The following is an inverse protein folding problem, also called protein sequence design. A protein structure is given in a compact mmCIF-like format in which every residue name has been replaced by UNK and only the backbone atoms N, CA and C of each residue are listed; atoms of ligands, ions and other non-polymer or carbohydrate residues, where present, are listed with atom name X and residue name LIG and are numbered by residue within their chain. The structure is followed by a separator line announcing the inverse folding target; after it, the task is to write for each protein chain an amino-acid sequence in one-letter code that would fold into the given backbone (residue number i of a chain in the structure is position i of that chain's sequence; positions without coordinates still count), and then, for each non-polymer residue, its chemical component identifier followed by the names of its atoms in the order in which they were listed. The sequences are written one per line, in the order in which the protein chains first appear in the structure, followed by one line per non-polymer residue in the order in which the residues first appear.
data_IF_971045041027
#
_entry.id   IF_971045041027
#
_cell.length_a   1.000
_cell.length_b   1.000
_cell.length_c   1.000
_cell.angle_alpha   90.00
_cell.angle_beta   90.00
_cell.angle_gamma   90.00
#
_symmetry.space_group_name_H-M   'P 1'
#
loop_
_entity.id
_entity.type
_entity.pdbx_description
1 polymer ?
#
# COMPACT_ATOMS: atom_id res chain seq x y z
N UNK A 1 25.13 27.48 39.00
CA UNK A 1 25.96 25.97 38.79
C UNK A 1 25.31 24.91 38.47
N UNK A 2 24.88 25.20 36.80
CA UNK A 2 24.27 23.57 36.48
C UNK A 2 25.15 22.44 36.61
N UNK A 3 24.82 21.55 37.27
CA UNK A 3 25.42 20.26 36.85
C UNK A 3 24.47 19.58 36.00
N UNK A 4 25.66 18.95 34.77
CA UNK A 4 25.32 18.57 33.78
C UNK A 4 25.54 16.60 34.25
N UNK A 5 24.70 15.80 34.02
CA UNK A 5 24.37 14.29 34.03
C UNK A 5 24.51 13.80 32.54
N UNK A 6 25.99 13.46 33.00
CA UNK A 6 26.44 12.75 31.56
C UNK A 6 26.12 11.25 31.64
N UNK A 7 25.08 10.90 30.49
CA UNK A 7 24.75 9.63 30.64
C UNK A 7 26.32 9.29 29.92
N UNK A 8 26.64 8.43 30.59
CA UNK A 8 27.93 7.24 30.16
C UNK A 8 27.30 5.95 30.66
N UNK A 9 26.91 5.14 29.60
CA UNK A 9 26.28 3.76 29.84
C UNK A 9 26.20 2.75 28.54
N UNK A 10 27.24 1.85 28.12
CA UNK A 10 26.80 1.32 27.25
C UNK A 10 27.43 1.35 25.60
N UNK A 11 28.87 1.85 25.46
CA UNK A 11 29.64 1.83 24.30
C UNK A 11 30.33 0.27 23.84
N UNK A 12 29.91 -0.47 24.67
CA UNK A 12 30.77 -2.21 24.70
C UNK A 12 30.18 -2.69 23.98
N UNK A 13 28.62 -3.25 23.67
CA UNK A 13 27.68 -3.55 23.11
C UNK A 13 26.88 -3.61 21.89
N UNK A 14 27.20 -2.25 21.87
CA UNK A 14 26.66 -1.63 20.56
C UNK A 14 26.96 -1.89 19.02
N UNK A 15 28.74 -2.27 19.08
CA UNK A 15 29.51 -3.02 18.12
C UNK A 15 28.92 -3.53 17.34
N UNK A 16 28.83 -4.85 17.89
CA UNK A 16 28.22 -6.45 18.10
C UNK A 16 26.78 -6.39 17.07
N UNK A 17 25.98 -5.64 17.66
CA UNK A 17 24.75 -5.57 17.50
C UNK A 17 24.30 -4.81 16.20
N UNK A 18 25.00 -3.93 15.93
CA UNK A 18 24.94 -3.03 14.54
C UNK A 18 25.67 -3.50 13.47
N UNK A 19 27.00 -4.38 13.98
CA UNK A 19 27.17 -5.58 12.49
C UNK A 19 26.37 -6.52 12.14
N UNK A 20 26.03 -7.07 13.45
CA UNK A 20 25.17 -8.40 12.62
C UNK A 20 23.67 -8.07 12.60
N UNK A 21 23.28 -6.41 12.68
CA UNK A 21 22.31 -5.97 12.31
C UNK A 21 21.93 -5.66 10.40
N UNK A 22 23.60 -4.91 10.56
CA UNK A 22 23.93 -4.69 8.59
C UNK A 22 24.31 -5.60 8.38
N UNK A 23 25.14 -6.52 8.74
CA UNK A 23 25.28 -7.77 8.11
C UNK A 23 24.10 -8.59 7.25
N UNK A 24 22.84 -8.21 7.85
CA UNK A 24 21.15 -8.57 7.55
C UNK A 24 20.63 -7.19 6.23
N UNK A 25 21.32 -6.38 6.41
CA UNK A 25 20.70 -5.68 5.41
C UNK A 25 22.02 -4.97 4.58
N UNK A 26 22.46 -6.27 4.01
CA UNK A 26 23.58 -6.27 2.43
C UNK A 26 22.52 -6.72 1.89
N UNK A 27 21.26 -5.96 1.18
CA UNK A 27 20.43 -6.02 0.72
C UNK A 27 20.74 -6.05 -0.76
N UNK A 28 21.12 -6.98 -1.83
CA UNK A 28 21.84 -7.21 -3.26
C UNK A 28 21.30 -6.02 -3.95
N UNK A 29 21.88 -4.93 -4.25
CA UNK A 29 21.92 -3.91 -5.02
C UNK A 29 20.45 -4.26 -6.06
N UNK A 30 20.54 -5.74 -6.58
CA UNK A 30 19.05 -6.59 -6.83
C UNK A 30 17.71 -6.43 -6.42
N UNK A 31 18.23 -6.92 -5.15
CA UNK A 31 16.72 -7.02 -4.14
C UNK A 31 16.31 -5.64 -4.02
N UNK A 32 16.89 -4.79 -4.05
CA UNK A 32 16.93 -3.00 -3.78
C UNK A 32 15.81 -2.75 -4.88
N UNK A 33 16.35 -3.66 -6.11
CA UNK A 33 15.71 -3.13 -7.36
C UNK A 33 14.68 -3.79 -7.97
N UNK A 34 14.57 -4.87 -7.29
CA UNK A 34 13.61 -5.51 -7.63
C UNK A 34 12.17 -5.25 -6.36
N UNK A 35 12.54 -4.97 -5.13
CA UNK A 35 11.69 -4.24 -4.01
C UNK A 35 10.98 -2.94 -4.62
N UNK A 36 11.78 -1.93 -5.21
CA UNK A 36 11.43 -0.95 -5.76
C UNK A 36 10.60 -0.83 -6.84
N UNK A 37 10.56 -1.55 -7.56
CA UNK A 37 10.08 -1.87 -9.26
C UNK A 37 8.46 -2.58 -8.59
N UNK A 38 8.41 -3.67 -7.82
CA UNK A 38 7.20 -4.35 -6.83
C UNK A 38 6.59 -2.77 -6.58
N UNK A 39 7.08 -2.11 -5.83
CA UNK A 39 6.40 -1.15 -4.83
C UNK A 39 6.05 -0.08 -5.86
N UNK A 40 6.74 0.53 -6.86
CA UNK A 40 6.30 1.30 -8.04
C UNK A 40 4.96 0.71 -8.67
N UNK A 41 5.25 -0.51 -9.32
CA UNK A 41 3.70 -1.20 -9.43
C UNK A 41 2.91 -1.78 -8.89
N UNK A 42 2.48 -1.82 -7.40
CA UNK A 42 2.25 -1.86 -6.67
C UNK A 42 0.54 -0.54 -6.11
N UNK A 43 1.52 0.48 -6.43
CA UNK A 43 0.89 1.90 -6.05
C UNK A 43 0.73 2.17 -7.62
N UNK A 44 0.88 1.99 -8.42
CA UNK A 44 0.47 1.69 -10.00
C UNK A 44 -0.91 1.43 -10.14
N UNK A 45 -0.99 -0.05 -9.70
CA UNK A 45 -1.90 -0.81 -9.86
C UNK A 45 -3.06 -0.35 -8.75
N UNK A 46 -2.45 0.36 -7.46
CA UNK A 46 -3.45 0.94 -6.59
C UNK A 46 -4.19 2.18 -6.88
N UNK A 47 -3.82 3.25 -8.05
CA UNK A 47 -3.82 3.74 -8.54
C UNK A 47 -5.03 3.71 -9.45
N UNK A 48 -4.43 3.29 -10.36
CA UNK A 48 -5.26 2.42 -11.30
C UNK A 48 -6.93 1.78 -10.83
N UNK A 49 -6.95 1.37 -9.82
CA UNK A 49 -8.32 0.70 -8.86
C UNK A 49 -9.11 2.07 -8.39
N UNK A 50 -8.16 2.86 -7.99
CA UNK A 50 -8.86 4.19 -7.04
C UNK A 50 -9.40 4.99 -8.52
N UNK A 51 -9.19 5.08 -9.60
CA UNK A 51 -9.81 5.90 -10.87
C UNK A 51 -10.54 4.53 -11.67
N UNK A 52 -10.85 3.80 -11.27
CA UNK A 52 -11.93 3.14 -11.58
C UNK A 52 -13.27 2.74 -10.91
N UNK A 53 -12.83 3.62 -9.30
CA UNK A 53 -13.99 3.55 -8.44
C UNK A 53 -14.83 4.40 -8.76
N UNK A 54 -14.71 5.91 -8.95
CA UNK A 54 -16.27 6.53 -10.15
C UNK A 54 -16.99 5.58 -10.64
N UNK A 55 -16.61 4.47 -11.54
CA UNK A 55 -17.21 4.07 -12.71
C UNK A 55 -18.01 2.91 -11.43
N UNK A 56 -17.92 2.23 -10.79
CA UNK A 56 -18.51 1.24 -9.89
C UNK A 56 -20.00 2.07 -9.42
N UNK A 57 -20.41 1.62 -9.72
CA UNK A 57 -21.87 1.72 -9.07
C UNK A 57 -22.47 1.36 -7.47
N UNK A 58 -22.53 1.90 -6.81
CA UNK A 58 -22.72 1.60 -5.12
C UNK A 58 -24.33 1.18 -4.97
N UNK A 59 -24.23 -0.30 -4.79
CA UNK A 59 -25.37 -0.92 -4.43
C UNK A 59 -25.72 -0.48 -2.95
N UNK A 60 -25.20 -0.06 -1.97
CA UNK A 60 -25.56 0.48 -0.46
C UNK A 60 -25.15 1.60 -0.40
N UNK A 61 -26.02 2.14 0.86
CA UNK A 61 -25.59 3.94 1.33
C UNK A 61 -24.09 3.46 1.92
N UNK A 62 -23.65 2.68 2.49
CA UNK A 62 -22.51 2.14 2.90
C UNK A 62 -21.20 2.46 1.73
N UNK A 63 -21.73 1.60 0.87
CA UNK A 63 -21.37 1.95 -0.38
C UNK A 63 -20.69 3.50 -1.22
N UNK A 64 -22.09 3.96 -0.90
CA UNK A 64 -21.75 5.96 -0.98
C UNK A 64 -20.71 6.41 -0.25
N UNK A 65 -21.14 6.06 0.97
CA UNK A 65 -20.24 6.60 2.19
C UNK A 65 -18.81 6.28 2.03
N UNK A 66 -18.82 4.98 1.36
CA UNK A 66 -17.00 4.38 1.35
C UNK A 66 -16.51 5.64 0.16
N UNK A 67 -17.11 5.74 -0.72
CA UNK A 67 -16.58 6.64 -1.83
C UNK A 67 -16.68 8.13 -1.22
N UNK A 68 -17.33 8.95 -0.85
CA UNK A 68 -17.22 10.25 0.21
C UNK A 68 -16.32 9.80 0.94
N UNK A 69 -15.82 8.63 1.64
CA UNK A 69 -14.85 8.97 2.64
C UNK A 69 -13.48 9.36 2.09
N UNK A 70 -13.12 8.05 0.74
CA UNK A 70 -12.08 8.22 -0.80
C UNK A 70 -11.89 9.36 -1.02
N UNK A 71 -12.60 10.15 -1.16
CA UNK A 71 -12.83 11.15 -1.88
C UNK A 71 -12.29 12.70 -0.45
N UNK A 72 -13.01 12.32 0.43
CA UNK A 72 -12.17 13.65 1.61
C UNK A 72 -11.03 13.05 1.63
N UNK A 73 -10.56 11.90 2.13
CA UNK A 73 -9.48 11.40 1.95
C UNK A 73 -8.02 11.56 1.08
N UNK A 74 -8.58 11.59 0.31
CA UNK A 74 -7.66 11.57 -1.44
C UNK A 74 -7.64 13.14 -1.29
N UNK A 75 -6.15 13.25 -0.81
CA UNK A 75 -5.55 14.93 -0.61
C UNK A 75 -6.73 16.32 -1.06
N UNK A 76 -6.12 16.82 -0.09
CA UNK A 76 -6.48 18.14 0.88
C UNK A 76 -5.87 19.67 -0.31
N UNK A 77 -4.81 18.71 -1.06
CA UNK A 77 -3.72 19.72 -1.90
C UNK A 77 -4.89 20.61 -3.32
N UNK A 78 -5.81 20.18 -3.37
CA UNK A 78 -6.28 20.57 -4.68
C UNK A 78 -6.49 22.42 -4.28
N UNK A 79 -5.58 22.96 -4.58
CA UNK A 79 -5.71 24.25 -4.73
C UNK A 79 -6.57 25.19 -3.83
N UNK A 80 -7.57 26.21 -4.33
CA UNK A 80 -8.26 26.91 -3.07
C UNK A 80 -8.72 26.20 -2.53
N UNK A 81 -9.35 26.01 -1.32
CA UNK A 81 -10.48 25.55 -0.55
C UNK A 81 -11.86 26.01 -1.13
N UNK A 82 -12.11 27.20 -1.72
CA UNK A 82 -13.32 27.68 -1.98
C UNK A 82 -13.77 26.81 -3.72
N UNK A 83 -12.77 26.29 -4.56
CA UNK A 83 -12.98 25.93 -6.37
C UNK A 83 -13.71 24.41 -5.78
N UNK A 84 -13.97 24.07 -4.65
CA UNK A 84 -14.56 22.66 -5.11
C UNK A 84 -15.00 22.89 -3.65
N UNK A 85 -16.43 21.81 -3.23
CA UNK A 85 -17.07 22.19 -2.01
C UNK A 85 -17.06 20.97 -1.17
N UNK A 86 -15.54 20.78 -0.80
CA UNK A 86 -14.67 19.79 -0.15
C UNK A 86 -15.66 20.31 1.41
N UNK A 87 -15.72 21.32 1.91
CA UNK A 87 -16.83 21.91 3.38
C UNK A 87 -17.64 20.70 3.30
N UNK A 88 -18.80 20.95 1.95
CA UNK A 88 -20.35 20.78 1.71
C UNK A 88 -20.12 19.31 1.99
N UNK A 89 -19.11 18.36 1.20
CA UNK A 89 -19.20 17.00 0.95
C UNK A 89 -18.78 16.46 2.71
N UNK A 90 -17.68 17.12 3.31
CA UNK A 90 -17.19 16.76 4.29
C UNK A 90 -18.26 16.72 5.37
N UNK A 91 -19.10 17.70 5.35
CA UNK A 91 -20.79 18.38 6.79
C UNK A 91 -21.16 16.49 5.79
N UNK A 92 -21.86 16.82 4.52
CA UNK A 92 -22.68 15.62 4.39
C UNK A 92 -22.42 14.21 4.75
N UNK A 93 -21.11 13.99 4.62
CA UNK A 93 -20.48 12.86 4.99
C UNK A 93 -20.47 12.84 6.31
N UNK A 94 -20.46 13.68 7.58
CA UNK A 94 -20.67 13.36 8.88
C UNK A 94 -22.10 12.97 9.44
N UNK A 95 -23.28 13.50 8.73
CA UNK A 95 -24.45 13.58 8.85
C UNK A 95 -24.97 11.79 8.00
N UNK A 96 -24.13 12.03 6.99
CA UNK A 96 -24.65 10.39 6.16
C UNK A 96 -24.20 9.32 7.31
N UNK A 97 -22.73 9.21 8.08
CA UNK A 97 -22.06 8.30 8.89
C UNK A 97 -22.83 8.10 10.08
N UNK A 98 -23.56 9.26 10.81
CA UNK A 98 -24.74 9.37 12.06
C UNK A 98 -25.87 9.07 11.78
N UNK A 99 -26.46 8.62 10.75
CA UNK A 99 -27.92 8.21 10.25
C UNK A 99 -27.38 6.92 9.84
N UNK A 100 -26.64 6.41 9.03
CA UNK A 100 -26.51 4.92 8.49
C UNK A 100 -25.06 4.42 9.33
N UNK A 101 -24.45 4.82 9.69
CA UNK A 101 -23.72 4.26 10.44
C UNK A 101 -22.40 4.65 9.67
N UNK A 102 -20.96 4.47 10.27
CA UNK A 102 -19.51 4.30 9.29
C UNK A 102 -19.07 3.25 8.89
N UNK A 103 -18.05 3.20 8.22
CA UNK A 103 -17.34 1.92 7.37
C UNK A 103 -16.70 1.39 8.66
N UNK A 104 -17.28 0.06 8.79
CA UNK A 104 -15.93 -0.67 10.08
C UNK A 104 -14.78 -0.51 9.82
N UNK A 105 -14.14 -0.73 10.84
CA UNK A 105 -12.62 -0.09 10.64
C UNK A 105 -11.91 -1.73 9.84
N UNK A 106 -11.48 -1.42 8.87
CA UNK A 106 -10.95 -1.69 8.07
C UNK A 106 -9.61 -2.43 8.21
N UNK A 107 -9.46 -3.81 9.15
CA UNK A 107 -8.69 -4.86 9.90
C UNK A 107 -8.30 -5.37 8.63
N UNK A 108 -7.30 -5.40 8.20
CA UNK A 108 -6.51 -5.90 6.74
C UNK A 108 -6.51 -7.75 7.43
N UNK A 109 -7.33 -8.25 7.36
CA UNK A 109 -6.80 -9.50 7.44
C UNK A 109 -5.44 -10.21 7.36
N UNK A 110 -4.76 -10.34 8.05
CA UNK A 110 -3.09 -11.02 7.52
C UNK A 110 -3.38 -12.33 7.03
N UNK A 111 -4.27 -13.08 7.73
CA UNK A 111 -4.52 -14.06 6.90
C UNK A 111 -4.93 -13.87 5.34
N UNK A 112 -5.85 -12.91 4.91
CA UNK A 112 -6.13 -12.75 3.45
C UNK A 112 -5.43 -11.96 3.02
N UNK A 113 -4.71 -11.22 3.59
CA UNK A 113 -3.33 -11.18 2.69
C UNK A 113 -2.68 -11.85 2.18
N UNK A 114 -2.16 -13.12 3.08
CA UNK A 114 -1.73 -13.99 2.74
C UNK A 114 -1.77 -14.70 2.10
N UNK A 115 -3.26 -15.07 2.11
CA UNK A 115 -4.21 -15.83 0.92
C UNK A 115 -3.62 -15.44 -0.48
N UNK A 116 -4.38 -13.96 -0.58
CA UNK A 116 -4.08 -13.55 -1.92
C UNK A 116 -3.02 -13.20 -2.34
N UNK A 117 -1.50 -13.14 -1.54
CA UNK A 117 -0.26 -13.32 -1.67
C UNK A 117 -0.03 -14.50 -2.76
N UNK A 118 -0.69 -15.70 -2.04
CA UNK A 118 -0.17 -17.01 -2.14
C UNK A 118 -0.94 -17.31 -3.46
N UNK A 119 -1.84 -16.85 -4.27
CA UNK A 119 -3.02 -17.02 -5.18
C UNK A 119 -2.02 -16.40 -6.24
N UNK A 120 -1.51 -14.73 -6.00
CA UNK A 120 -0.72 -14.08 -7.26
C UNK A 120 0.50 -15.13 -7.47
N UNK A 121 0.68 -15.35 -6.07
CA UNK A 121 2.26 -16.22 -6.68
C UNK A 121 1.85 -17.53 -7.92
N UNK A 122 0.88 -18.37 -7.36
CA UNK A 122 0.77 -19.10 -7.67
C UNK A 122 0.58 -18.79 -9.34
N UNK A 123 -0.70 -18.06 -9.15
CA UNK A 123 -0.22 -17.70 -11.15
C UNK A 123 0.71 -16.94 -11.15
N UNK A 124 1.98 -16.15 -10.83
CA UNK A 124 3.29 -15.89 -11.24
C UNK A 124 4.11 -17.25 -11.96
N UNK A 125 3.73 -17.82 -11.26
CA UNK A 125 4.79 -19.33 -11.69
C UNK A 125 4.08 -19.52 -12.60
N UNK A 126 2.79 -20.10 -12.53
CA UNK A 126 2.36 -20.68 -13.83
C UNK A 126 2.47 -19.52 -15.64
N UNK A 127 2.27 -18.29 -15.00
CA UNK A 127 2.87 -17.46 -16.26
C UNK A 127 4.49 -17.87 -16.83
N UNK A 128 5.57 -18.07 -16.20
CA UNK A 128 6.80 -17.88 -15.92
C UNK A 128 6.88 -19.42 -16.59
N UNK A 129 6.11 -20.40 -16.17
CA UNK A 129 6.18 -21.70 -16.90
C UNK A 129 5.80 -21.62 -18.28
N UNK A 130 4.61 -21.02 -18.60
CA UNK A 130 4.06 -20.93 -19.76
C UNK A 130 4.70 -19.74 -20.84
N UNK A 131 5.55 -18.64 -20.33
CA UNK A 131 6.32 -18.08 -21.17
C UNK A 131 7.78 -19.17 -21.99
N UNK A 132 8.16 -19.71 -20.57
CA UNK A 132 9.48 -21.01 -21.02
C UNK A 132 9.19 -21.82 -21.94
N UNK A 133 7.83 -22.48 -22.23
CA UNK A 133 7.58 -23.48 -23.06
C UNK A 133 7.00 -22.37 -24.68
N UNK A 134 6.82 -21.29 -24.59
CA UNK A 134 6.72 -20.45 -25.29
C UNK A 134 7.94 -20.21 -26.46
N UNK A 135 8.97 -19.67 -25.18
CA UNK A 135 10.02 -19.56 -26.03
C UNK A 135 10.86 -20.70 -26.19
N UNK A 136 10.90 -21.78 -25.70
CA UNK A 136 11.64 -23.25 -25.88
C UNK A 136 10.61 -23.84 -27.44
N UNK A 137 9.41 -23.40 -27.98
CA UNK A 137 8.88 -23.57 -29.49
C UNK A 137 9.45 -22.70 -30.16
N UNK A 138 9.63 -21.75 -30.33
CA UNK A 138 9.87 -20.68 -31.00
C UNK A 138 11.55 -20.80 -31.96
N UNK A 139 11.80 -21.05 -30.32
CA UNK A 139 13.70 -21.85 -30.78
C UNK A 139 13.53 -23.17 -31.64
N UNK A 140 12.90 -23.68 -31.66
CA UNK A 140 12.47 -24.91 -32.14
C UNK A 140 12.07 -24.98 -33.67
N UNK A 141 11.39 -23.84 -33.51
CA UNK A 141 10.95 -23.70 -35.33
C UNK A 141 11.66 -22.51 -35.92
N UNK A 142 12.86 -21.80 -35.44
CA UNK A 142 13.92 -21.51 -36.30
C UNK A 142 15.05 -22.66 -36.89
#
# INVERSE_FOLDING_TARGET
MLVNPGIQVLAADSSKRVQEQTALISSNPRDYAVAREAEVFAMTEALKLQDSIPEVAATSLIGVIAKLEMIVGADRDIGDPTDFPWPHIASTLRDLKAIAGGLPASRRSRGRTRSDVARHWQSAVKLVEALREEDAAERLAM
#
